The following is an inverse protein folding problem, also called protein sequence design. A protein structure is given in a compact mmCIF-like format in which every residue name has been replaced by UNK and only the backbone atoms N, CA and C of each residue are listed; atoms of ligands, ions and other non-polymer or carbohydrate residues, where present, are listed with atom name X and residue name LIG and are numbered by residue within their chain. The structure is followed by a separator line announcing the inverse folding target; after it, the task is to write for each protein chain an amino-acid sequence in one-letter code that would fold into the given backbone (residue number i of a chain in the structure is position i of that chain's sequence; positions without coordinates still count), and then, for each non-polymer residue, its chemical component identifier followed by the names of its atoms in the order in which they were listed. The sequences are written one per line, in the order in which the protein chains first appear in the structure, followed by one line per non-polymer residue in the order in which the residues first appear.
data_IF_543581840511
#
_entry.id   IF_543581840511
#
_cell.length_a   1.000
_cell.length_b   1.000
_cell.length_c   1.000
_cell.angle_alpha   90.00
_cell.angle_beta   90.00
_cell.angle_gamma   90.00
#
_symmetry.space_group_name_H-M   'P 1'
#
loop_
_entity.id
_entity.type
_entity.pdbx_description
1 polymer ?
#
# COMPACT_ATOMS: atom_id res chain seq x y z
N UNK A 1 4.54 -15.45 1.95
CA UNK A 1 2.67 -15.12 1.60
C UNK A 1 2.93 -13.88 0.74
N UNK A 2 1.90 -14.42 -0.44
CA UNK A 2 1.47 -13.11 -1.15
C UNK A 2 1.16 -12.19 -0.03
N UNK A 3 1.91 -10.28 -0.34
CA UNK A 3 1.57 -9.02 0.22
C UNK A 3 2.12 -8.06 -0.89
N UNK A 4 0.71 -7.44 -0.32
CA UNK A 4 0.42 -6.40 -1.15
C UNK A 4 0.78 -4.72 -0.02
N UNK A 5 1.22 -3.64 -0.47
CA UNK A 5 1.98 -2.88 0.18
C UNK A 5 1.05 -1.43 -0.71
N UNK A 6 1.05 -0.35 0.17
CA UNK A 6 0.58 1.06 -0.24
C UNK A 6 1.67 2.06 0.10
N UNK A 7 1.70 2.29 -0.62
CA UNK A 7 2.50 3.83 -0.36
C UNK A 7 2.46 5.03 -0.54
N UNK A 8 2.10 5.57 0.79
CA UNK A 8 2.27 7.45 0.60
C UNK A 8 2.43 8.48 0.10
N UNK A 9 2.45 8.50 -1.15
CA UNK A 9 3.88 9.61 -1.50
C UNK A 9 4.29 10.65 -1.49
N UNK A 10 2.97 11.61 -0.41
CA UNK A 10 3.38 12.43 0.34
C UNK A 10 3.16 12.50 2.00
N UNK A 11 3.88 11.20 2.55
CA UNK A 11 4.51 10.74 3.26
C UNK A 11 5.30 11.58 3.96
N UNK A 12 5.21 12.34 5.60
CA UNK A 12 6.13 12.92 5.77
C UNK A 12 6.58 12.48 7.12
N UNK A 13 5.75 11.38 7.50
CA UNK A 13 6.53 10.04 8.90
C UNK A 13 7.43 9.74 8.41
N UNK A 14 6.99 8.36 7.42
CA UNK A 14 8.04 7.59 6.96
C UNK A 14 8.26 7.87 5.37
N UNK A 15 9.73 8.51 4.71
CA UNK A 15 9.84 8.78 3.69
C UNK A 15 9.25 7.59 2.50
N UNK A 16 8.90 8.11 1.70
CA UNK A 16 8.56 7.07 0.32
C UNK A 16 9.31 6.09 -0.24
N UNK A 17 10.52 6.93 -0.23
CA UNK A 17 11.77 5.87 -0.66
C UNK A 17 12.07 4.85 0.33
N UNK A 18 12.25 4.72 1.61
CA UNK A 18 11.76 3.63 2.45
C UNK A 18 10.41 2.93 2.54
N UNK A 19 9.56 3.55 2.38
CA UNK A 19 8.12 2.93 2.11
C UNK A 19 8.72 1.16 1.07
N UNK A 20 9.02 2.28 -0.53
CA UNK A 20 9.37 1.39 -1.43
C UNK A 20 10.32 0.14 -1.75
N UNK A 21 11.24 0.49 -0.33
CA UNK A 21 12.27 -0.38 0.26
C UNK A 21 12.05 -1.62 0.56
N UNK A 22 10.78 -0.85 1.65
CA UNK A 22 9.98 -1.97 2.79
C UNK A 22 9.32 -2.94 1.37
N UNK A 23 8.80 -2.56 0.84
CA UNK A 23 7.70 -3.39 -0.07
C UNK A 23 8.65 -4.20 -0.95
N UNK A 24 9.72 -3.53 -1.79
CA UNK A 24 10.46 -4.68 -2.16
C UNK A 24 11.25 -6.03 -1.26
N UNK A 25 11.63 -5.38 -0.29
CA UNK A 25 11.80 -6.43 0.74
C UNK A 25 10.69 -7.56 1.22
N UNK A 26 9.97 -7.10 1.13
CA UNK A 26 8.22 -7.74 1.24
C UNK A 26 7.93 -9.26 0.28
N UNK A 27 8.84 -8.44 -1.08
CA UNK A 27 7.81 -8.82 -2.43
C UNK A 27 6.73 -8.63 -2.47
N UNK A 28 6.00 -7.29 -2.07
CA UNK A 28 5.22 -6.82 -2.31
C UNK A 28 4.07 -6.25 -3.56
N UNK A 29 3.14 -6.41 -3.54
CA UNK A 29 2.65 -6.24 -4.87
C UNK A 29 2.04 -4.83 -4.25
N UNK A 30 3.21 -3.67 -4.96
CA UNK A 30 2.80 -2.38 -4.91
C UNK A 30 1.91 -1.40 -5.49
N UNK A 31 1.09 -0.43 -4.74
CA UNK A 31 0.10 0.65 -5.40
C UNK A 31 0.72 1.92 -4.58
N UNK A 32 0.61 3.37 -5.61
CA UNK A 32 1.13 4.25 -4.86
C UNK A 32 0.04 5.10 -5.24
N UNK A 33 0.04 5.91 -4.06
CA UNK A 33 -1.91 6.94 -3.53
C UNK A 33 -0.52 8.10 -3.21
N UNK A 34 -1.31 9.38 -3.79
CA UNK A 34 -1.33 10.82 -3.28
C UNK A 34 -1.86 10.93 -2.01
N UNK A 35 -0.61 11.44 -1.01
CA UNK A 35 -1.61 11.48 0.42
C UNK A 35 -0.83 11.25 1.54
N UNK A 36 -1.34 11.68 2.54
CA UNK A 36 -0.18 12.19 3.63
C UNK A 36 -0.01 10.60 4.60
N UNK A 37 0.75 10.57 5.76
CA UNK A 37 1.18 9.10 6.27
C UNK A 37 -0.26 8.57 6.68
N UNK A 38 -1.28 9.61 7.20
CA UNK A 38 -2.37 8.43 7.53
C UNK A 38 -3.22 8.28 6.48
N UNK A 39 -2.86 8.04 5.37
CA UNK A 39 -3.62 7.75 3.90
C UNK A 39 -5.32 6.89 4.58
N UNK A 40 -5.10 6.51 5.33
CA UNK A 40 -6.57 5.51 5.63
C UNK A 40 -7.19 6.40 6.39
N UNK A 41 -6.59 7.41 6.33
CA UNK A 41 -8.16 8.65 7.26
C UNK A 41 -8.24 9.14 5.95
N UNK A 42 -7.13 10.18 5.36
CA UNK A 42 -7.49 10.99 4.06
C UNK A 42 -7.61 10.53 2.63
N UNK A 43 -7.66 9.06 2.54
CA UNK A 43 -8.56 8.60 1.42
C UNK A 43 -8.50 6.88 2.03
N UNK A 44 -9.86 6.46 2.44
CA UNK A 44 -9.94 5.67 2.85
C UNK A 44 -10.59 4.64 1.74
N UNK A 45 -10.72 5.47 0.78
CA UNK A 45 -10.95 4.49 -0.65
C UNK A 45 -9.96 3.64 -1.22
N UNK A 46 -9.16 4.39 -1.30
CA UNK A 46 -7.55 3.70 -1.65
C UNK A 46 -7.16 2.80 -0.82
N UNK A 47 -7.33 2.54 0.07
CA UNK A 47 -6.91 1.31 1.09
C UNK A 47 -7.46 0.46 1.25
N UNK A 48 -9.19 0.89 0.98
CA UNK A 48 -9.87 -0.25 0.74
C UNK A 48 -9.70 -1.39 -0.83
N UNK A 49 -9.90 -0.23 -1.12
CA UNK A 49 -9.86 -0.98 -2.81
C UNK A 49 -8.65 -2.05 -2.77
N UNK A 50 -7.05 -1.60 -2.11
CA UNK A 50 -6.44 -2.33 -2.37
C UNK A 50 -6.77 -3.98 -1.24
N UNK A 51 -7.54 -3.50 -0.40
CA UNK A 51 -7.81 -4.54 0.55
C UNK A 51 -8.57 -5.75 -0.54
N UNK A 52 -9.18 -5.05 -1.06
CA UNK A 52 -10.67 -5.70 -1.90
C UNK A 52 -9.92 -6.53 -3.12
N UNK A 53 -8.79 -5.86 -3.50
CA UNK A 53 -8.20 -6.67 -4.49
C UNK A 53 -7.33 -7.85 -4.14
N UNK A 54 -6.49 -7.57 -2.91
CA UNK A 54 -5.13 -8.57 -2.36
C UNK A 54 -6.33 -9.73 -1.91
N UNK A 55 -7.42 -9.44 -1.58
CA UNK A 55 -8.13 -10.29 -1.10
C UNK A 55 -8.96 -11.33 -2.37
N UNK A 56 -9.50 -10.70 -3.23
CA UNK A 56 -9.46 -11.77 -4.35
C UNK A 56 -8.60 -12.11 -5.35
N UNK A 57 -7.08 -11.79 -5.15
CA UNK A 57 -6.06 -12.21 -5.79
C UNK A 57 -6.05 -13.49 -5.37
N UNK A 58 -5.70 -13.66 -3.33
CA UNK A 58 -5.94 -14.47 -2.93
C UNK A 58 -6.50 -15.90 -2.93
N UNK A 59 -8.03 -15.31 -3.25
CA UNK A 59 -9.00 -16.44 -3.49
C UNK A 59 -8.92 -16.56 -4.52
N UNK A 60 -8.34 -16.45 -5.69
CA UNK A 60 -8.63 -16.92 -7.23
C UNK A 60 -7.23 -18.05 -6.93
N UNK A 61 -6.29 -17.94 -6.47
CA UNK A 61 -5.43 -19.21 -6.21
C UNK A 61 -6.08 -20.75 -5.66
#
# INVERSE_FOLDING_TARGET
KPSWYLVAKDDKMIPPSAQRQMASRAQATTVEVPGSHAVYVSDPAAVANLIKQAAADVGKK
#
